data_IF_492388094992
#
_entry.id   IF_492388094992
#
_cell.length_a   1.000
_cell.length_b   1.000
_cell.length_c   1.000
_cell.angle_alpha   90.00
_cell.angle_beta   90.00
_cell.angle_gamma   90.00
#
_symmetry.space_group_name_H-M   'P 1'
#
loop_
_entity.id
_entity.type
_entity.pdbx_description
1 polymer ?
#
# COMPACT_ATOMS: atom_id res chain seq x y z
N UNK A 1 19.14 -13.03 23.04
CA UNK A 1 20.12 -12.09 23.44
C UNK A 1 18.81 -10.84 23.77
N UNK A 2 18.75 -10.40 25.30
CA UNK A 2 18.09 -9.28 24.99
C UNK A 2 19.24 -8.08 24.64
N UNK A 3 18.71 -7.70 23.92
CA UNK A 3 19.34 -6.43 22.94
C UNK A 3 18.66 -4.47 23.23
N UNK A 4 18.03 -4.53 24.38
CA UNK A 4 17.53 -3.21 24.69
C UNK A 4 18.72 -2.18 24.07
N UNK A 5 17.57 -0.93 23.96
CA UNK A 5 18.87 0.39 23.87
C UNK A 5 19.03 0.27 22.16
N UNK A 6 20.40 0.74 21.72
CA UNK A 6 21.14 1.37 20.26
C UNK A 6 22.11 0.86 20.52
N UNK A 7 23.11 0.42 19.25
CA UNK A 7 24.36 0.11 19.00
C UNK A 7 25.00 0.75 19.79
N UNK A 8 26.20 1.13 20.77
CA UNK A 8 26.91 1.28 21.47
C UNK A 8 26.22 2.31 22.81
N UNK A 9 25.14 1.58 22.83
CA UNK A 9 24.19 2.32 24.19
C UNK A 9 23.14 0.99 24.40
N UNK A 10 23.60 0.13 24.88
CA UNK A 10 22.70 -0.78 25.35
C UNK A 10 22.32 -1.42 26.75
N UNK A 11 21.58 -1.64 27.34
CA UNK A 11 21.27 -1.92 28.90
C UNK A 11 21.85 -3.00 28.91
N UNK A 12 22.13 -3.58 28.48
CA UNK A 12 23.00 -5.31 28.60
C UNK A 12 23.61 -4.84 27.78
N UNK A 13 25.26 -5.98 28.72
CA UNK A 13 26.10 -6.34 27.95
C UNK A 13 26.27 -7.43 27.16
N UNK A 14 27.24 -7.83 26.29
CA UNK A 14 27.71 -8.71 25.35
C UNK A 14 26.36 -8.24 23.92
N UNK A 15 26.53 -7.54 23.42
CA UNK A 15 25.40 -6.85 22.53
C UNK A 15 26.19 -6.22 21.28
N UNK A 16 27.88 -6.93 21.26
CA UNK A 16 28.70 -6.11 19.80
C UNK A 16 27.83 -6.92 18.78
N UNK A 17 27.74 -8.13 18.93
CA UNK A 17 27.45 -8.72 17.38
C UNK A 17 26.21 -8.33 17.01
N UNK A 18 25.07 -7.86 17.52
CA UNK A 18 23.70 -7.53 17.90
C UNK A 18 23.93 -5.90 17.27
N UNK A 19 25.01 -5.24 17.71
CA UNK A 19 25.38 -4.08 17.24
C UNK A 19 26.13 -3.91 15.62
N UNK A 20 26.69 -5.14 15.48
CA UNK A 20 27.02 -5.27 13.80
C UNK A 20 26.08 -5.43 12.85
N UNK A 21 24.72 -6.42 13.24
CA UNK A 21 23.93 -6.51 12.67
C UNK A 21 23.05 -5.40 12.58
N UNK A 22 22.88 -4.67 13.24
CA UNK A 22 21.26 -3.36 13.10
C UNK A 22 22.86 -2.22 12.46
N UNK A 23 23.90 -1.85 12.89
CA UNK A 23 24.51 -1.08 12.18
C UNK A 23 24.54 -1.32 10.61
N UNK A 24 25.07 -2.77 10.35
CA UNK A 24 25.00 -2.81 8.77
C UNK A 24 23.49 -3.34 8.18
N UNK A 25 22.14 -2.98 8.74
CA UNK A 25 21.23 -2.72 8.09
C UNK A 25 20.74 -1.27 8.25
N UNK A 26 21.32 -0.57 9.46
CA UNK A 26 21.38 1.26 9.05
C UNK A 26 21.89 1.40 7.95
N UNK A 27 23.21 1.31 7.95
CA UNK A 27 23.91 1.88 6.51
C UNK A 27 23.44 1.42 5.32
N UNK A 28 22.85 0.31 5.27
CA UNK A 28 22.13 -0.68 3.81
C UNK A 28 21.07 0.51 3.26
N UNK A 29 20.38 0.69 4.41
CA UNK A 29 19.38 1.37 4.04
C UNK A 29 19.63 3.24 4.02
N UNK A 30 20.64 4.07 4.73
CA UNK A 30 21.12 4.86 4.42
C UNK A 30 21.26 4.84 3.03
N UNK A 31 22.43 3.85 2.76
CA UNK A 31 22.82 3.65 0.85
C UNK A 31 21.49 3.74 0.01
N UNK A 32 20.84 2.63 0.24
CA UNK A 32 19.57 2.45 -0.55
C UNK A 32 18.43 3.71 -1.04
N UNK A 33 18.73 4.57 0.50
CA UNK A 33 17.57 5.41 0.19
C UNK A 33 18.03 6.65 0.06
N UNK A 34 19.54 7.00 0.37
CA UNK A 34 20.46 8.41 0.30
C UNK A 34 19.74 9.23 1.63
N UNK A 35 19.37 8.30 2.70
CA UNK A 35 19.06 9.26 3.71
C UNK A 35 20.11 9.21 4.77
N UNK A 36 20.06 10.40 5.73
CA UNK A 36 21.19 10.65 6.56
C UNK A 36 21.00 10.06 7.63
N UNK A 37 19.88 9.58 8.08
CA UNK A 37 19.74 8.69 9.72
C UNK A 37 18.46 7.90 9.24
N UNK A 38 19.14 6.38 9.80
CA UNK A 38 18.17 5.39 9.60
C UNK A 38 17.57 4.67 11.36
N UNK A 39 16.62 4.55 11.29
CA UNK A 39 16.38 3.26 12.88
C UNK A 39 15.69 2.20 11.68
N UNK A 40 16.18 1.02 12.35
CA UNK A 40 15.86 -0.38 11.86
C UNK A 40 15.26 -1.64 12.89
N UNK A 41 14.75 -0.83 13.98
CA UNK A 41 14.22 -1.83 15.24
C UNK A 41 12.91 -2.05 15.51
N UNK A 42 12.11 -0.93 14.41
CA UNK A 42 10.46 -0.95 14.67
C UNK A 42 10.26 -2.70 13.78
N UNK A 43 9.54 -3.34 14.26
CA UNK A 43 8.94 -5.02 13.61
C UNK A 43 7.92 -4.81 12.71
N UNK A 44 7.21 -3.43 12.41
CA UNK A 44 6.09 -3.24 11.72
C UNK A 44 5.95 -1.45 10.89
N UNK A 45 5.83 -1.87 10.01
CA UNK A 45 5.27 -0.42 9.40
C UNK A 45 4.16 0.38 10.66
N UNK A 46 3.35 -0.24 10.91
CA UNK A 46 2.56 0.41 11.99
C UNK A 46 2.90 0.56 13.00
N UNK A 47 4.08 -0.09 13.44
CA UNK A 47 5.13 0.76 14.59
C UNK A 47 6.00 1.74 14.35
N UNK A 48 6.69 1.65 13.22
CA UNK A 48 7.07 2.78 12.79
C UNK A 48 6.31 4.22 12.52
N UNK A 49 5.29 4.21 11.98
CA UNK A 49 4.61 5.02 12.06
C UNK A 49 3.62 5.53 13.24
N UNK A 50 3.53 4.22 14.54
CA UNK A 50 3.11 5.02 15.39
C UNK A 50 4.62 5.80 16.65
N UNK A 51 5.56 5.55 16.37
CA UNK A 51 6.97 5.69 16.66
C UNK A 51 7.11 7.45 16.54
N UNK A 52 6.81 7.87 15.19
CA UNK A 52 6.61 8.95 14.08
C UNK A 52 5.48 9.76 15.13
N UNK A 53 4.18 9.19 15.62
CA UNK A 53 3.34 10.16 15.79
C UNK A 53 3.63 10.62 17.73
N UNK A 54 4.39 9.60 17.89
CA UNK A 54 4.54 9.77 19.44
C UNK A 54 5.90 11.49 19.52
N UNK A 55 6.33 10.85 18.58
CA UNK A 55 7.85 11.81 18.41
C UNK A 55 7.45 13.01 18.44
N UNK A 56 6.11 13.41 17.02
CA UNK A 56 6.13 14.69 16.74
C UNK A 56 4.67 16.01 17.53
N UNK A 57 3.69 14.38 17.78
CA UNK A 57 2.15 14.40 18.22
C UNK A 57 2.30 14.64 19.87
N UNK A 58 1.50 15.40 20.09
CA UNK A 58 0.76 14.89 21.51
C UNK A 58 -0.74 14.33 21.27
N UNK A 59 -1.39 13.75 22.72
CA UNK A 59 -2.44 13.09 22.25
C UNK A 59 -3.64 14.22 22.15
N UNK A 60 -4.73 13.97 21.18
CA UNK A 60 -5.51 15.40 20.93
C UNK A 60 -5.13 16.27 20.01
N UNK A 61 -3.74 16.24 19.48
CA UNK A 61 -3.01 16.86 18.65
C UNK A 61 -3.81 16.84 16.74
N UNK A 62 -3.57 17.52 16.17
CA UNK A 62 -4.39 17.28 15.00
C UNK A 62 -3.88 16.89 13.82
N UNK A 63 -4.00 15.87 13.12
CA UNK A 63 -3.14 15.68 11.18
C UNK A 63 -4.07 15.56 10.84
N UNK A 64 -3.68 15.72 9.36
CA UNK A 64 -4.23 15.12 8.03
C UNK A 64 -3.61 14.04 7.35
N UNK A 65 -4.34 13.28 7.25
CA UNK A 65 -4.29 11.70 6.28
C UNK A 65 -5.36 11.78 5.10
N UNK A 66 -4.79 10.64 4.30
CA UNK A 66 -5.82 10.14 3.75
C UNK A 66 -6.89 9.49 4.08
N UNK A 67 -7.86 9.04 3.58
CA UNK A 67 -9.14 8.81 4.02
C UNK A 67 -9.11 7.28 3.74
N UNK A 68 -9.17 6.69 4.14
CA UNK A 68 -9.41 4.78 4.48
C UNK A 68 -9.96 4.34 3.18
N UNK A 69 -11.18 4.83 2.90
CA UNK A 69 -12.35 4.30 1.74
C UNK A 69 -11.19 4.74 0.41
N UNK A 70 -10.52 6.02 0.97
CA UNK A 70 -9.74 6.25 -0.98
C UNK A 70 -8.23 6.13 -0.92
N UNK A 71 -8.08 4.81 -0.18
CA UNK A 71 -6.42 4.26 -0.20
C UNK A 71 -5.78 4.43 0.93
N UNK A 72 -6.09 5.19 1.82
CA UNK A 72 -5.22 5.22 3.30
C UNK A 72 -4.76 4.16 3.53
N UNK A 73 -3.79 4.50 5.01
CA UNK A 73 -3.58 3.03 5.97
C UNK A 73 -4.76 3.10 7.13
N UNK A 74 -4.57 2.44 7.89
CA UNK A 74 -5.70 1.96 9.03
C UNK A 74 -4.70 2.92 10.40
N UNK A 75 -3.26 3.12 10.01
CA UNK A 75 -2.76 3.90 11.09
C UNK A 75 -2.74 5.35 10.28
N UNK A 76 -3.50 5.76 9.25
CA UNK A 76 -3.60 7.06 9.28
C UNK A 76 -4.75 7.49 9.76
N UNK A 77 -5.00 6.91 10.66
CA UNK A 77 -6.33 7.74 11.68
C UNK A 77 -7.51 7.03 11.65
N UNK A 78 -7.51 5.82 11.23
CA UNK A 78 -8.46 5.01 11.59
C UNK A 78 -8.64 4.91 12.83
N UNK A 79 -10.47 4.61 13.13
CA UNK A 79 -11.47 4.88 13.98
C UNK A 79 -10.83 3.75 15.37
N UNK A 80 -10.65 2.61 14.44
CA UNK A 80 -10.07 1.38 14.76
C UNK A 80 -8.79 1.31 15.29
N UNK A 81 -7.76 2.27 14.79
CA UNK A 81 -6.38 2.18 15.23
C UNK A 81 -5.73 3.12 16.16
N UNK A 82 -4.92 2.93 16.54
CA UNK A 82 -4.61 4.12 17.94
C UNK A 82 -4.26 5.66 17.30
N UNK A 83 -4.07 5.70 16.06
CA UNK A 83 -3.79 6.66 15.49
C UNK A 83 -5.12 7.74 15.49
N UNK A 84 -6.51 6.87 15.43
CA UNK A 84 -7.34 7.76 15.62
C UNK A 84 -8.21 7.65 16.69
N UNK A 85 -8.28 6.93 17.76
CA UNK A 85 -8.80 6.99 19.16
C UNK A 85 -7.65 8.15 19.93
N UNK A 86 -6.23 8.32 19.54
CA UNK A 86 -5.29 8.93 20.48
C UNK A 86 -4.85 10.25 19.69
N UNK A 87 -5.16 10.88 18.65
CA UNK A 87 -5.49 11.77 18.20
C UNK A 87 -6.15 12.04 17.41
N UNK A 88 -6.41 13.92 16.85
CA UNK A 88 -7.40 13.79 16.13
C UNK A 88 -7.20 14.04 14.46
N UNK A 89 -7.63 13.02 13.97
CA UNK A 89 -7.20 13.13 12.49
C UNK A 89 -8.38 13.91 11.85
N UNK A 90 -7.77 14.23 10.46
CA UNK A 90 -8.97 14.98 10.10
C UNK A 90 -8.33 14.29 8.34
N UNK A 91 -9.02 14.10 7.42
CA UNK A 91 -8.84 13.43 6.39
C UNK A 91 -9.16 13.75 5.03
N UNK A 92 -8.28 14.27 4.39
CA UNK A 92 -8.48 14.29 2.65
C UNK A 92 -9.06 13.44 1.75
N UNK A 93 -9.58 13.26 0.84
CA UNK A 93 -9.70 12.40 0.00
C UNK A 93 -9.36 12.55 -1.78
N UNK A 94 -9.41 11.74 -2.36
CA UNK A 94 -9.51 12.05 -3.64
C UNK A 94 -10.34 12.71 -4.52
N UNK A 95 -10.38 13.01 -5.86
CA UNK A 95 -11.71 13.77 -6.82
C UNK A 95 -12.43 12.84 -6.79
N UNK A 96 -13.37 12.75 -6.62
CA UNK A 96 -15.19 11.74 -7.49
C UNK A 96 -14.97 11.98 -9.22
N UNK A 97 -14.52 12.33 -10.20
CA UNK A 97 -14.60 12.07 -11.17
C UNK A 97 -13.10 11.58 -11.90
N UNK A 98 -12.12 11.90 -11.53
CA UNK A 98 -10.80 11.39 -11.71
C UNK A 98 -9.92 10.05 -10.18
N UNK A 99 -10.58 10.60 -9.52
CA UNK A 99 -9.90 9.60 -8.16
C UNK A 99 -8.59 9.97 -7.97
N UNK A 100 -7.97 10.92 -8.50
CA UNK A 100 -6.77 11.40 -8.05
C UNK A 100 -6.76 12.36 -6.57
N UNK A 101 -5.76 12.74 -6.09
CA UNK A 101 -5.67 13.25 -5.09
C UNK A 101 -6.06 14.77 -5.10
N UNK A 102 -6.57 15.02 -4.62
CA UNK A 102 -6.83 17.12 -4.60
C UNK A 102 -6.10 17.83 -4.19
N UNK A 103 -4.94 17.98 -4.65
CA UNK A 103 -4.15 18.90 -3.35
C UNK A 103 -4.57 20.37 -3.17
N UNK A 104 -5.37 21.08 -3.80
CA UNK A 104 -5.96 21.93 -3.38
C UNK A 104 -7.08 21.85 -2.55
N UNK A 105 -7.82 20.64 -2.36
CA UNK A 105 -8.58 20.58 -1.13
C UNK A 105 -7.93 20.11 0.33
N UNK A 106 -6.68 19.80 -0.35
CA UNK A 106 -5.32 19.02 0.78
C UNK A 106 -5.01 20.36 1.61
N UNK A 107 -4.66 21.09 1.15
CA UNK A 107 -3.95 22.69 1.07
C UNK A 107 -5.35 23.67 1.93
N UNK A 108 -6.61 23.59 1.40
CA UNK A 108 -7.60 24.49 2.09
C UNK A 108 -7.80 23.64 3.43
N UNK A 109 -7.99 22.03 3.58
CA UNK A 109 -7.90 21.53 4.90
C UNK A 109 -6.68 21.40 5.91
N UNK A 110 -5.93 21.95 5.13
CA UNK A 110 -4.48 22.22 6.40
C UNK A 110 -4.47 23.43 6.52
N UNK A 111 -4.71 24.37 5.87
CA UNK A 111 -5.34 25.88 6.14
C UNK A 111 -6.57 25.91 7.60
N UNK A 112 -7.11 25.67 7.51
CA UNK A 112 -8.90 24.99 8.05
C UNK A 112 -8.46 24.85 9.27
N UNK A 113 -7.80 23.45 9.16
CA UNK A 113 -7.70 22.64 10.58
C UNK A 113 -6.42 22.56 11.04
N UNK A 114 -5.45 23.77 10.88
CA UNK A 114 -3.97 23.54 11.06
C UNK A 114 -3.60 22.81 11.72
N UNK A 115 -3.11 21.27 11.20
CA UNK A 115 -2.36 20.18 11.80
C UNK A 115 -1.32 20.28 11.81
N UNK A 116 -0.63 20.02 12.96
CA UNK A 116 0.55 19.25 13.27
C UNK A 116 1.74 18.64 12.30
N UNK A 117 1.02 18.01 11.51
CA UNK A 117 1.72 16.72 10.75
C UNK A 117 0.46 16.46 9.75
N UNK A 118 1.53 16.42 8.35
CA UNK A 118 0.47 16.15 7.19
C UNK A 118 0.84 14.75 7.33
N UNK A 119 0.50 13.45 6.30
CA UNK A 119 0.72 12.51 6.06
C UNK A 119 0.37 12.30 5.38
N UNK A 120 1.29 11.73 4.24
CA UNK A 120 1.15 11.38 2.79
C UNK A 120 1.82 10.12 2.32
N UNK A 121 1.08 9.11 1.75
CA UNK A 121 1.23 8.06 1.46
C UNK A 121 0.26 7.05 1.29
N UNK A 122 0.15 5.79 0.96
CA UNK A 122 -1.17 5.42 0.65
C UNK A 122 -0.97 3.55 0.29
N UNK A 123 -1.99 2.97 0.90
CA UNK A 123 -2.13 1.63 0.62
C UNK A 123 -2.66 0.64 -0.91
N UNK A 124 -3.23 1.68 -0.90
CA UNK A 124 -4.35 1.68 -2.69
C UNK A 124 -4.60 2.48 -3.11
N UNK A 125 -3.78 3.12 -3.39
CA UNK A 125 -3.71 4.39 -4.61
C UNK A 125 -2.88 4.25 -5.29
N UNK A 126 -3.00 4.32 -6.83
CA UNK A 126 -2.73 3.29 -7.99
C UNK A 126 -1.45 4.71 -9.05
N UNK A 127 -1.60 5.87 -8.30
CA UNK A 127 -1.12 6.81 -9.32
C UNK A 127 0.16 7.39 -8.15
N UNK A 128 0.70 8.44 -9.15
CA UNK A 128 1.91 8.72 -8.42
C UNK A 128 1.51 9.83 -7.33
N UNK A 129 2.25 10.10 -6.24
CA UNK A 129 1.84 11.45 -5.26
C UNK A 129 3.12 12.03 -5.58
N UNK A 130 2.61 13.21 -5.20
CA UNK A 130 3.17 14.94 -5.33
C UNK A 130 3.91 15.32 -4.31
N UNK A 131 4.89 14.39 -3.43
CA UNK A 131 5.48 14.70 -2.16
C UNK A 131 6.05 16.33 -2.11
N UNK A 132 6.66 16.73 -3.35
CA UNK A 132 6.74 18.18 -3.17
C UNK A 132 5.93 19.27 -3.03
N UNK A 133 4.66 19.07 -3.83
CA UNK A 133 3.32 19.55 -3.04
C UNK A 133 2.90 19.72 -2.08
N UNK A 134 2.60 18.25 -1.87
CA UNK A 134 2.20 17.89 -0.03
C UNK A 134 3.41 18.93 1.13
N UNK A 135 5.28 19.01 0.20
CA UNK A 135 6.14 19.71 1.14
C UNK A 135 5.60 21.29 1.83
N UNK A 136 5.01 21.62 0.36
CA UNK A 136 4.70 23.25 0.32
C UNK A 136 3.57 23.50 1.22
N UNK A 137 2.03 22.71 0.51
CA UNK A 137 1.52 22.77 2.09
C UNK A 137 1.49 22.41 3.45
N UNK A 138 2.68 21.90 3.62
CA UNK A 138 2.65 21.73 5.32
C UNK A 138 3.64 22.91 5.63
N UNK A 139 4.78 23.68 4.97
CA UNK A 139 5.06 24.20 5.06
C UNK A 139 4.27 25.79 5.38
N UNK A 140 3.29 25.55 4.18
CA UNK A 140 2.44 27.03 4.47
C UNK A 140 1.58 27.06 5.85
N UNK A 141 1.40 25.53 6.60
CA UNK A 141 0.87 26.03 7.69
C UNK A 141 1.95 25.61 9.23
N UNK A 142 3.30 25.42 8.70
CA UNK A 142 3.96 25.05 10.01
C UNK A 142 3.95 23.74 9.97
N UNK A 143 3.41 22.74 9.44
CA UNK A 143 3.25 21.21 10.06
C UNK A 143 4.58 20.38 9.58
N UNK A 144 4.77 19.21 9.97
CA UNK A 144 5.51 18.19 9.41
C UNK A 144 5.24 17.39 8.14
N UNK A 145 5.72 16.80 7.07
CA UNK A 145 5.46 16.35 6.55
C UNK A 145 5.82 14.59 6.97
N UNK A 146 5.20 13.94 7.02
CA UNK A 146 5.59 12.55 6.83
C UNK A 146 4.78 11.56 5.94
N UNK A 147 5.88 10.67 5.27
CA UNK A 147 5.35 10.10 4.13
C UNK A 147 5.62 8.19 4.63
N UNK A 148 4.44 8.02 4.64
CA UNK A 148 4.56 6.49 4.18
C UNK A 148 4.38 6.09 3.46
N UNK A 149 5.89 5.47 3.05
CA UNK A 149 6.13 4.95 1.36
C UNK A 149 6.26 3.20 1.48
N UNK A 150 5.56 2.49 2.35
CA UNK A 150 5.59 0.82 2.46
C UNK A 150 5.59 -0.14 1.67
N UNK A 151 3.95 0.95 0.67
CA UNK A 151 3.59 0.29 -0.55
C UNK A 151 4.72 0.33 -1.71
N UNK A 152 5.41 1.38 -2.01
CA UNK A 152 5.89 1.88 -2.76
C UNK A 152 7.44 1.97 -2.92
N UNK A 153 7.70 1.49 -1.26
CA UNK A 153 9.63 1.63 -1.18
C UNK A 153 10.40 0.89 -2.70
N UNK A 154 9.93 0.02 -2.65
CA UNK A 154 11.02 -0.90 -3.38
C UNK A 154 11.14 -0.02 -4.98
N UNK A 155 9.68 0.71 -5.05
CA UNK A 155 9.41 1.28 -6.79
C UNK A 155 10.74 2.72 -6.37
N UNK A 156 11.02 3.20 -5.27
CA UNK A 156 11.15 4.81 -5.00
C UNK A 156 12.79 3.63 -4.86
N UNK A 157 12.79 3.12 -4.35
CA UNK A 157 14.61 2.20 -4.21
C UNK A 157 15.16 1.56 -5.52
N UNK A 158 14.71 1.41 -6.51
CA UNK A 158 14.49 1.42 -8.31
C UNK A 158 14.66 2.78 -8.81
N UNK A 159 14.72 3.66 -8.90
CA UNK A 159 13.87 4.83 -9.02
C UNK A 159 12.47 4.97 -10.15
N UNK A 160 11.82 3.94 -9.97
CA UNK A 160 10.42 4.21 -10.56
C UNK A 160 9.40 4.23 -10.03
N UNK A 161 9.32 5.42 -9.17
CA UNK A 161 8.12 5.83 -8.18
C UNK A 161 8.84 7.51 -7.86
N UNK A 162 8.42 8.73 -7.39
CA UNK A 162 8.99 9.52 -7.32
C UNK A 162 9.97 9.54 -5.57
N UNK A 163 10.69 10.29 -5.30
CA UNK A 163 11.53 9.90 -4.22
C UNK A 163 10.46 10.83 -3.16
N UNK A 164 10.22 10.32 -2.05
CA UNK A 164 9.84 11.33 -1.04
C UNK A 164 10.89 12.17 -0.03
N UNK A 165 12.00 11.56 0.38
CA UNK A 165 12.66 11.71 0.50
C UNK A 165 13.72 13.04 0.92
N UNK A 166 13.69 14.24 -0.61
CA UNK A 166 14.24 15.33 -0.41
C UNK A 166 13.20 16.20 -0.28
N UNK A 167 11.82 15.36 0.45
CA UNK A 167 10.83 16.43 0.69
C UNK A 167 10.09 16.68 2.12
N UNK A 168 10.42 15.17 2.15
CA UNK A 168 9.72 14.75 3.78
C UNK A 168 10.64 15.27 5.13
N UNK A 169 9.74 15.55 5.97
CA UNK A 169 10.62 15.90 7.55
C UNK A 169 10.82 14.41 7.96
N UNK A 170 9.86 13.10 7.84
CA UNK A 170 10.47 11.61 8.02
C UNK A 170 9.60 11.07 6.77
N UNK A 171 10.21 9.78 6.78
CA UNK A 171 9.44 8.72 5.83
C UNK A 171 9.64 7.50 6.90
N UNK A 172 8.63 6.76 6.63
CA UNK A 172 8.70 5.39 6.95
C UNK A 172 8.32 4.02 5.86
N UNK A 173 8.53 2.84 5.91
CA UNK A 173 8.81 2.01 4.93
C UNK A 173 8.11 0.50 5.97
N UNK A 174 7.96 -0.44 5.17
CA UNK A 174 8.06 -1.94 5.43
C UNK A 174 8.93 -2.61 4.98
N UNK A 175 9.94 -3.65 4.94
CA UNK A 175 10.78 -4.49 4.51
C UNK A 175 10.20 -5.81 3.90
N UNK A 176 8.75 -5.76 3.74
CA UNK A 176 8.12 -7.41 3.48
C UNK A 176 6.93 -6.84 2.08
N UNK A 177 7.16 -5.66 1.53
CA UNK A 177 6.46 -5.44 0.51
C UNK A 177 7.40 -5.46 -0.70
N UNK A 178 7.37 -4.05 -1.06
CA UNK A 178 8.14 -3.75 -2.51
C UNK A 178 9.75 -3.81 -2.37
N UNK A 179 10.67 -3.70 -0.72
CA UNK A 179 11.44 -4.01 -0.83
C UNK A 179 11.74 -5.62 -0.55
N UNK A 180 10.59 -6.70 -1.24
CA UNK A 180 11.29 -8.26 -1.35
C UNK A 180 11.37 -8.73 0.01
N UNK A 181 10.79 -8.59 1.33
CA UNK A 181 10.48 -9.62 2.28
C UNK A 181 9.64 -10.73 1.40
N UNK A 182 9.05 -11.64 2.40
CA UNK A 182 8.62 -12.80 1.95
C UNK A 182 6.93 -12.73 1.48
N UNK A 183 6.31 -11.93 0.74
CA UNK A 183 5.23 -11.44 0.27
C UNK A 183 5.30 -10.49 -0.74
N UNK A 184 4.65 -10.77 -1.57
CA UNK A 184 4.29 -10.43 -3.18
C UNK A 184 2.91 -9.61 -3.89
N UNK A 185 2.98 -9.64 -4.96
CA UNK A 185 1.29 -9.29 -5.92
C UNK A 185 1.82 -8.87 -7.21
N UNK A 186 0.75 -8.86 -8.36
CA UNK A 186 0.83 -8.89 -9.60
C UNK A 186 0.37 -7.37 -10.02
N UNK A 187 0.64 -6.98 -11.41
CA UNK A 187 -0.35 -5.81 -12.47
C UNK A 187 -0.90 -6.41 -13.54
N UNK A 188 -2.27 -5.81 -13.82
CA UNK A 188 -3.05 -6.67 -14.61
C UNK A 188 -3.94 -5.58 -15.13
N UNK A 189 -3.24 -3.65 -15.22
CA UNK A 189 -4.16 -3.23 -15.52
C UNK A 189 -4.65 -2.87 -16.64
N UNK A 190 -4.12 -3.17 -17.91
CA UNK A 190 -4.93 -2.78 -19.53
C UNK A 190 -5.33 -3.95 -19.90
N UNK A 191 -5.35 -5.39 -19.70
CA UNK A 191 -6.25 -6.63 -19.57
C UNK A 191 -7.79 -6.38 -18.95
N UNK A 192 -7.15 -5.98 -17.60
CA UNK A 192 -8.71 -5.84 -17.05
C UNK A 192 -9.26 -4.56 -17.37
N UNK A 193 -8.72 -3.36 -18.32
CA UNK A 193 -9.77 -2.57 -18.45
C UNK A 193 -10.36 -2.72 -19.61
N UNK A 194 -9.58 -3.18 -20.58
CA UNK A 194 -9.94 -4.27 -22.05
C UNK A 194 -11.08 -4.99 -21.75
N UNK A 195 -11.35 -5.84 -20.76
CA UNK A 195 -12.47 -6.75 -20.51
C UNK A 195 -13.65 -5.98 -19.56
N UNK A 196 -13.62 -4.82 -19.45
CA UNK A 196 -14.36 -4.28 -19.20
C UNK A 196 -15.02 -3.90 -17.96
N UNK A 197 -13.63 -4.43 -16.71
CA UNK A 197 -13.73 -4.38 -15.06
C UNK A 197 -13.15 -2.99 -14.90
N UNK A 198 -13.67 -2.00 -14.32
CA UNK A 198 -13.24 -0.44 -14.20
C UNK A 198 -11.55 -0.92 -13.17
N UNK A 199 -10.53 -0.31 -13.34
CA UNK A 199 -9.75 0.34 -12.74
C UNK A 199 -9.81 1.74 -12.04
N UNK A 200 -9.58 1.43 -10.43
CA UNK A 200 -9.84 2.67 -10.12
C UNK A 200 -9.13 3.92 -10.10
N UNK A 201 -9.01 5.73 -10.92
CA UNK A 201 -8.25 6.37 -11.52
C UNK A 201 -8.33 6.10 -13.49
N UNK A 202 -8.39 4.94 -13.64
CA UNK A 202 -8.28 4.82 -15.10
C UNK A 202 -7.32 3.66 -15.24
N UNK A 203 -6.29 3.82 -14.09
CA UNK A 203 -4.85 2.99 -14.50
C UNK A 203 -3.79 3.14 -13.20
N UNK A 204 -2.24 2.36 -13.36
CA UNK A 204 -1.49 2.47 -12.44
C UNK A 204 -0.27 3.29 -13.06
N UNK A 205 0.38 3.81 -11.72
CA UNK A 205 1.69 4.16 -12.09
C UNK A 205 2.67 3.41 -10.74
N UNK A 206 1.99 2.12 -10.61
CA UNK A 206 2.68 1.42 -9.52
C UNK A 206 2.29 -0.15 -9.75
N UNK A 207 2.97 -0.83 -8.41
CA UNK A 207 2.81 -1.81 -8.45
C UNK A 207 1.58 -2.60 -8.14
N UNK A 208 0.45 -1.30 -7.83
CA UNK A 208 -1.06 -1.56 -7.65
C UNK A 208 -2.08 -1.74 -8.51
N UNK A 209 -2.71 -2.69 -8.08
CA UNK A 209 -4.26 -2.25 -9.36
C UNK A 209 -5.45 -2.73 -8.22
N UNK A 210 -6.27 -1.04 -8.00
CA UNK A 210 -7.41 -1.45 -7.71
C UNK A 210 -8.95 -1.57 -8.81
N UNK A 211 -9.02 -2.08 -8.80
CA UNK A 211 -10.35 -2.71 -9.14
C UNK A 211 -11.87 -2.72 -8.74
N UNK A 212 -12.57 -1.72 -9.54
CA UNK A 212 -13.65 -1.43 -8.88
C UNK A 212 -14.70 -2.43 -9.00
N UNK A 213 -15.44 -3.10 -8.56
CA UNK A 213 -16.15 -4.19 -9.25
C UNK A 213 -17.72 -3.52 -8.97
N UNK A 214 -18.08 -2.49 -8.76
CA UNK A 214 -18.96 -2.34 -9.03
C UNK A 214 -20.57 -2.30 -10.32
N UNK A 215 -19.24 -1.79 -11.22
CA UNK A 215 -19.76 -2.20 -12.99
C UNK A 215 -20.46 -3.54 -13.22
N UNK A 216 -19.79 -4.71 -12.27
CA UNK A 216 -20.24 -5.85 -12.49
C UNK A 216 -21.19 -6.82 -11.61
N UNK A 217 -21.58 -5.86 -10.33
CA UNK A 217 -22.69 -6.21 -9.61
C UNK A 217 -22.18 -7.43 -8.63
N UNK A 218 -20.80 -7.42 -8.55
CA UNK A 218 -20.15 -8.85 -7.81
C UNK A 218 -19.69 -8.01 -6.65
N UNK A 219 -19.11 -8.42 -5.22
CA UNK A 219 -18.16 -7.83 -3.95
C UNK A 219 -17.59 -8.45 -3.86
N UNK A 220 -16.42 -7.43 -3.13
CA UNK A 220 -14.72 -7.30 -2.79
C UNK A 220 -14.82 -8.98 -2.25
N UNK A 221 -15.69 -9.24 -1.28
CA UNK A 221 -16.04 -10.74 -0.33
C UNK A 221 -15.78 -11.52 -1.14
N UNK A 222 -16.40 -11.51 -2.20
CA UNK A 222 -17.33 -13.09 -3.13
C UNK A 222 -15.71 -13.10 -3.86
N UNK A 223 -15.64 -12.06 -4.76
CA UNK A 223 -14.61 -12.05 -5.56
C UNK A 223 -13.13 -12.89 -5.22
N UNK A 224 -12.55 -12.10 -3.95
CA UNK A 224 -11.67 -12.24 -3.56
C UNK A 224 -11.45 -14.11 -3.24
N UNK A 225 -13.01 -14.43 -2.75
CA UNK A 225 -12.94 -16.04 -2.48
C UNK A 225 -13.08 -16.75 -3.86
N UNK A 226 -13.72 -16.19 -4.53
CA UNK A 226 -13.58 -17.02 -5.79
C UNK A 226 -12.53 -17.10 -6.32
N UNK A 227 -11.44 -16.15 -6.77
CA UNK A 227 -10.51 -15.87 -7.20
C UNK A 227 -9.32 -16.51 -6.30
N UNK A 228 -9.42 -17.16 -4.75
CA UNK A 228 -8.75 -17.81 -4.13
C UNK A 228 -8.86 -19.49 -5.10
N UNK A 229 -10.78 -19.71 -4.86
CA UNK A 229 -10.80 -21.12 -5.26
C UNK A 229 -9.91 -21.39 -6.75
N UNK A 230 -9.64 -20.15 -7.85
CA UNK A 230 -8.83 -20.37 -9.11
C UNK A 230 -7.70 -20.13 -8.54
N UNK A 231 -6.70 -20.08 -7.55
CA UNK A 231 -5.69 -20.28 -7.41
C UNK A 231 -4.72 -19.05 -7.35
N UNK A 232 -5.35 -17.81 -7.27
CA UNK A 232 -4.96 -16.72 -7.50
C UNK A 232 -5.77 -15.67 -6.24
N UNK A 233 -4.46 -15.15 -5.14
CA UNK A 233 -4.24 -14.70 -4.18
C UNK A 233 -4.41 -12.93 -4.42
N UNK A 234 -5.62 -12.71 -3.92
CA UNK A 234 -6.03 -11.00 -3.54
C UNK A 234 -6.47 -10.82 -2.30
N UNK A 235 -6.75 -9.67 -2.16
CA UNK A 235 -7.27 -8.95 -1.11
C UNK A 235 -8.82 -8.23 -2.04
N UNK A 236 -9.81 -8.34 -0.40
CA UNK A 236 -10.80 -7.66 -0.74
C UNK A 236 -10.77 -6.11 -0.32
N UNK A 237 -10.89 -4.78 -1.22
CA UNK A 237 -10.48 -3.54 -0.79
C UNK A 237 -11.75 -2.58 -1.21
N UNK A 238 -12.14 -1.54 0.04
CA UNK A 238 -12.77 -0.37 -0.30
C UNK A 238 -12.16 -0.10 -1.57
N UNK A 239 -13.31 1.02 -2.05
CA UNK A 239 -13.21 1.82 -3.31
C UNK A 239 -13.46 2.84 -3.25
N UNK A 240 -13.02 4.01 -3.53
CA UNK A 240 -13.07 5.36 -3.04
C UNK A 240 -15.05 5.57 -3.36
N UNK A 241 -15.83 6.34 -2.30
CA UNK A 241 -16.83 6.51 -2.40
C UNK A 241 -17.84 4.98 -2.26
N UNK A 242 -16.63 3.95 -1.74
CA UNK A 242 -17.73 2.96 -1.30
C UNK A 242 -18.68 2.85 -0.36
N UNK A 243 -19.85 2.23 -0.33
CA UNK A 243 -20.66 1.97 0.20
C UNK A 243 -21.06 0.78 0.95
N UNK A 244 -20.35 0.41 0.30
CA UNK A 244 -20.60 -1.45 1.32
C UNK A 244 -19.58 -1.52 2.88
N UNK A 245 -20.21 -2.29 3.41
CA UNK A 245 -19.16 -2.00 5.06
C UNK A 245 -17.94 -2.83 4.73
N UNK A 246 -17.33 -2.46 5.71
CA UNK A 246 -15.62 -2.95 5.02
C UNK A 246 -15.34 -4.16 5.43
N UNK A 247 -16.12 -5.08 5.74
CA UNK A 247 -16.30 -6.71 5.70
C UNK A 247 -16.54 -7.27 4.57
N UNK A 248 -17.25 -6.39 3.74
CA UNK A 248 -17.70 -6.94 2.11
C UNK A 248 -16.95 -6.32 1.10
N UNK A 249 -16.84 -4.60 1.03
CA UNK A 249 -16.18 -4.20 0.18
C UNK A 249 -16.63 -4.24 -0.91
N UNK A 250 -16.26 -3.18 -2.04
CA UNK A 250 -16.91 -3.41 -3.66
C UNK A 250 -15.64 -3.13 -4.45
N UNK A 251 -14.48 -3.26 -3.97
CA UNK A 251 -13.27 -3.87 -4.76
C UNK A 251 -12.40 -5.03 -4.59
N UNK A 252 -11.47 -5.27 -5.51
CA UNK A 252 -9.99 -5.91 -5.01
C UNK A 252 -9.00 -5.22 -5.51
N UNK A 253 -7.96 -5.66 -4.14
CA UNK A 253 -6.71 -4.79 -4.66
C UNK A 253 -5.79 -6.13 -5.21
N UNK A 254 -5.30 -5.85 -6.39
CA UNK A 254 -4.50 -7.00 -6.90
C UNK A 254 -2.65 -6.18 -7.37
N UNK A 255 -1.72 -7.16 -6.99
CA UNK A 255 -0.27 -6.35 -7.47
C UNK A 255 0.55 -7.11 -7.92
N UNK A 256 2.30 -6.74 -8.43
CA UNK A 256 2.75 -7.58 -9.16
C UNK A 256 3.97 -8.12 -8.25
N UNK A 257 4.38 -7.65 -7.08
CA UNK A 257 5.93 -8.12 -6.83
C UNK A 257 6.12 -9.34 -6.71
N UNK A 258 4.82 -10.24 -6.24
CA UNK A 258 5.55 -11.91 -6.25
C UNK A 258 5.45 -12.49 -7.41
N UNK A 259 4.31 -12.57 -8.85
CA UNK A 259 4.37 -12.71 -10.05
C UNK A 259 5.93 -12.16 -10.57
N UNK A 260 6.43 -11.57 -10.40
CA UNK A 260 7.69 -10.47 -11.17
C UNK A 260 8.98 -11.45 -10.84
N UNK A 261 8.76 -11.63 -8.58
CA UNK A 261 9.90 -12.57 -8.38
C UNK A 261 9.99 -13.65 -8.53
N UNK A 262 8.52 -14.41 -9.22
CA UNK A 262 9.01 -15.72 -9.99
C UNK A 262 9.43 -15.46 -11.42
N UNK A 263 9.36 -14.51 -12.00
CA UNK A 263 9.86 -14.13 -13.30
C UNK A 263 8.82 -14.04 -14.59
N UNK A 264 7.93 -14.04 -13.67
CA UNK A 264 6.59 -13.68 -15.07
C UNK A 264 7.00 -11.92 -15.65
N UNK A 265 6.47 -12.20 -16.94
CA UNK A 265 6.57 -10.92 -17.56
C UNK A 265 5.82 -10.42 -18.32
N UNK A 266 5.09 -9.48 -19.06
CA UNK A 266 4.34 -8.88 -19.43
C UNK A 266 3.43 -10.23 -19.91
N UNK A 267 3.49 -10.44 -20.92
CA UNK A 267 2.45 -12.31 -21.00
C UNK A 267 1.75 -12.83 -20.10
N UNK A 268 2.53 -13.28 -18.59
CA UNK A 268 2.02 -14.04 -18.31
C UNK A 268 1.10 -13.07 -17.13
N UNK A 269 1.41 -11.94 -16.93
CA UNK A 269 0.63 -10.63 -16.68
C UNK A 269 -0.58 -10.24 -17.32
N UNK A 270 -0.89 -10.51 -18.09
CA UNK A 270 -1.82 -10.26 -19.52
C UNK A 270 -2.64 -11.56 -19.48
N UNK A 271 -2.13 -12.96 -19.42
CA UNK A 271 -2.71 -14.20 -19.25
C UNK A 271 -3.63 -13.87 -18.06
N UNK A 272 -3.04 -13.69 -16.90
CA UNK A 272 -3.77 -13.66 -15.05
C UNK A 272 -4.89 -12.44 -15.58
N UNK A 273 -4.77 -11.79 -16.58
CA UNK A 273 -5.58 -10.67 -15.96
C UNK A 273 -6.76 -11.14 -17.09
N UNK A 274 -6.48 -11.80 -18.22
CA UNK A 274 -8.09 -12.65 -18.79
C UNK A 274 -8.47 -13.33 -17.71
N UNK A 275 -7.51 -14.16 -17.12
CA UNK A 275 -8.19 -15.65 -15.76
C UNK A 275 -8.80 -14.85 -14.99
N UNK A 276 -8.80 -13.60 -14.21
CA UNK A 276 -9.14 -12.86 -13.27
C UNK A 276 -10.73 -12.14 -13.87
N UNK A 277 -10.75 -11.69 -15.01
CA UNK A 277 -11.91 -11.22 -15.99
C UNK A 277 -12.62 -12.22 -16.22
N UNK A 278 -12.29 -13.54 -16.46
CA UNK A 278 -13.15 -14.72 -16.95
C UNK A 278 -14.22 -14.73 -15.51
N UNK A 279 -13.17 -15.41 -14.28
CA UNK A 279 -13.68 -15.68 -13.01
C UNK A 279 -15.08 -14.60 -12.87
N UNK A 280 -14.43 -13.24 -12.29
CA UNK A 280 -15.17 -12.69 -12.22
C UNK A 280 -16.81 -11.89 -13.43
N UNK A 281 -16.27 -12.30 -14.44
CA UNK A 281 -18.05 -12.33 -15.42
C UNK A 281 -18.85 -13.58 -15.12
N UNK A 282 -17.97 -15.09 -15.25
CA UNK A 282 -18.53 -15.89 -14.52
C UNK A 282 -19.59 -15.95 -13.51
N UNK A 283 -19.17 -14.40 -12.60
CA UNK A 283 -20.47 -14.62 -11.20
C UNK A 283 -21.62 -14.04 -11.34
N UNK A 284 -21.53 -13.51 -12.68
CA UNK A 284 -23.19 -12.90 -13.55
C UNK A 284 -23.63 -12.06 -12.53
N UNK A 285 -23.04 -11.04 -11.38
CA UNK A 285 -23.82 -10.38 -10.53
C UNK A 285 -24.10 -11.29 -8.99
N UNK A 286 -23.62 -12.48 -9.03
CA UNK A 286 -23.47 -13.64 -8.13
C UNK A 286 -22.63 -13.20 -6.97
N UNK A 287 -22.32 -14.26 -5.43
CA UNK A 287 -21.29 -14.61 -4.90
C UNK A 287 -20.50 -15.80 -5.13
N UNK A 288 -21.01 -16.33 -6.39
CA UNK A 288 -20.32 -17.59 -6.83
C UNK A 288 -20.10 -17.39 -8.19
N UNK A 289 -19.07 -18.07 -8.61
CA UNK A 289 -18.15 -18.07 -10.37
C UNK A 289 -18.76 -19.77 -10.65
N UNK A 290 -18.57 -19.61 -11.79
CA UNK A 290 -18.89 -21.00 -12.52
C UNK A 290 -18.30 -21.75 -12.14
N UNK A 291 -18.30 -23.24 -11.65
CA UNK A 291 -17.17 -24.17 -11.28
C UNK A 291 -16.44 -24.44 -12.16
N UNK A 292 -16.87 -24.69 -13.97
CA UNK A 292 -16.00 -25.48 -14.65
C UNK A 292 -15.15 -23.91 -14.92
N UNK A 293 -15.59 -22.60 -15.02
CA UNK A 293 -14.35 -21.38 -14.70
C UNK A 293 -13.61 -22.06 -14.18
N UNK A 294 -13.78 -21.92 -12.96
CA UNK A 294 -12.91 -22.16 -11.42
C UNK A 294 -12.03 -23.23 -12.04
N UNK A 295 -12.37 -24.22 -11.94
CA UNK A 295 -11.65 -25.42 -12.80
C UNK A 295 -10.63 -24.90 -13.66
N UNK A 296 -10.83 -24.63 -14.97
CA UNK A 296 -10.40 -24.20 -16.00
C UNK A 296 -9.08 -23.42 -15.02
N UNK A 297 -9.56 -22.34 -15.14
CA UNK A 297 -8.28 -21.23 -14.63
C UNK A 297 -7.49 -21.42 -13.74
N UNK A 298 -8.03 -22.27 -12.61
CA UNK A 298 -7.08 -23.08 -11.88
C UNK A 298 -5.77 -23.76 -12.53
N UNK A 299 -5.90 -24.87 -13.20
CA UNK A 299 -5.64 -25.46 -14.10
C UNK A 299 -4.35 -24.45 -14.90
N UNK A 300 -4.87 -23.58 -15.19
CA UNK A 300 -4.30 -22.72 -16.16
C UNK A 300 -3.08 -22.00 -15.12
N UNK A 301 -3.23 -21.48 -14.08
CA UNK A 301 -2.61 -21.37 -12.95
C UNK A 301 -1.36 -22.57 -12.76
N UNK A 302 -1.78 -23.57 -12.31
CA UNK A 302 -0.69 -24.42 -11.59
C UNK A 302 0.17 -24.48 -12.75
N UNK A 303 -0.32 -24.75 -14.50
CA UNK A 303 0.51 -24.84 -15.35
C UNK A 303 1.66 -23.75 -15.02
N UNK A 304 1.02 -22.56 -15.37
CA UNK A 304 1.87 -21.39 -15.37
C UNK A 304 2.90 -21.59 -14.18
N UNK A 305 2.48 -21.60 -12.90
CA UNK A 305 3.26 -21.76 -11.87
C UNK A 305 4.55 -23.01 -11.72
N UNK A 306 4.24 -23.50 -12.58
CA UNK A 306 5.04 -24.58 -12.54
C UNK A 306 6.24 -24.29 -13.58
N UNK A 307 5.86 -23.56 -14.59
CA UNK A 307 7.16 -22.82 -15.15
C UNK A 307 8.13 -22.18 -14.82
N UNK A 308 7.15 -21.29 -13.68
CA UNK A 308 7.98 -20.54 -12.76
C UNK A 308 8.61 -21.07 -11.07
N UNK A 309 8.80 -21.87 -10.37
CA UNK A 309 8.92 -22.34 -9.63
C UNK A 309 9.69 -21.15 -8.69
N UNK A 310 9.31 -21.15 -7.01
CA UNK A 310 9.61 -20.41 -6.49
C UNK A 310 11.04 -20.81 -5.85
N UNK A 311 11.07 -22.37 -5.67
CA UNK A 311 12.21 -22.98 -5.18
C UNK A 311 12.97 -24.04 -6.65
N UNK A 312 13.68 -23.75 -7.21
CA UNK A 312 14.19 -24.68 -7.82
C UNK A 312 14.95 -26.12 -7.20
#
# INVERSE_FOLDING_TARGET
KYAEGYPGRRYYGGCEYVDITENLARERAKELFGCAFANVQPHSGAQANQAVFFALLQPGDTFLGMDLACGGHLTHGSPANQSGKWFRPVTYKVREDDNLIDYDHVAEMALKEKPKLIVAGASAYSRHIDFKRFREIADSVGAYLFVDMAHYAGLVAGGAYPDPLPHAHVVTTTTHKTLRGPRGGMILSAVLIERGLAVVSGGTDSHIVLVDLRPKSVTGKATEAQLEHALMTCNKNGVPFDTAPFTVTSGVRLGTPAGTTRGFGVEEFQSIGHWIADVVSSMNGGDEADPAVIAEVAGKVRELTRRFPIYG
#
